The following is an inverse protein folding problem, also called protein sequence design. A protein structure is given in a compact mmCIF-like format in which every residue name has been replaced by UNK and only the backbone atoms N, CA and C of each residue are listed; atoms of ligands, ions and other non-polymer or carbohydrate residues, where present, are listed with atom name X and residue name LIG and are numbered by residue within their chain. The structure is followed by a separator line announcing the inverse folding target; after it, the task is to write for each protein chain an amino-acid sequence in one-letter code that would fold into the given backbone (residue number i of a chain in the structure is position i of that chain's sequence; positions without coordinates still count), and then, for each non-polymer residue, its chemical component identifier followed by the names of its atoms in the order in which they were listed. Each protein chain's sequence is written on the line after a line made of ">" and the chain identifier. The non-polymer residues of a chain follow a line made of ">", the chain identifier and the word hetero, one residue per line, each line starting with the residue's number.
data_IF_817999543169
#
_entry.id   IF_817999543169
#
_cell.length_a   1.000
_cell.length_b   1.000
_cell.length_c   1.000
_cell.angle_alpha   90.00
_cell.angle_beta   90.00
_cell.angle_gamma   90.00
#
_symmetry.space_group_name_H-M   'P 1'
#
loop_
_entity.id
_entity.type
_entity.pdbx_description
1 polymer ?
#
# COMPACT_ATOMS: atom_id res chain seq x y z
N UNK A 1 18.53 -3.35 -20.11
CA UNK A 1 18.90 -3.45 -20.02
C UNK A 1 19.84 -4.83 -20.17
N UNK A 2 19.69 -5.40 -18.80
CA UNK A 2 20.21 -6.99 -18.21
C UNK A 2 20.06 -7.93 -19.57
N UNK A 3 18.92 -7.78 -20.16
CA UNK A 3 18.64 -8.49 -21.09
C UNK A 3 19.25 -8.90 -22.81
N UNK A 4 19.89 -8.18 -22.71
CA UNK A 4 21.35 -7.78 -24.32
C UNK A 4 22.50 -8.18 -24.00
N UNK A 5 22.99 -8.29 -24.37
CA UNK A 5 24.44 -9.18 -24.30
C UNK A 5 25.54 -8.23 -23.42
N UNK A 6 26.48 -8.47 -22.85
CA UNK A 6 27.18 -7.72 -21.74
C UNK A 6 28.48 -7.25 -22.83
N UNK A 7 28.61 -8.41 -23.93
CA UNK A 7 29.57 -8.08 -25.35
C UNK A 7 29.53 -7.23 -26.12
N UNK A 8 28.19 -6.67 -26.05
CA UNK A 8 27.52 -5.28 -26.75
C UNK A 8 28.11 -3.53 -25.96
N UNK A 9 27.95 -3.90 -24.73
CA UNK A 9 28.49 -2.77 -23.74
C UNK A 9 29.90 -2.40 -23.68
N UNK A 10 31.19 -3.83 -24.16
CA UNK A 10 32.34 -3.08 -23.99
C UNK A 10 32.92 -1.49 -25.03
N UNK A 11 33.80 -1.18 -24.66
CA UNK A 11 34.19 -0.04 -24.94
C UNK A 11 34.46 -0.08 -26.77
N UNK A 12 34.12 0.74 -27.59
CA UNK A 12 34.46 0.31 -28.95
C UNK A 12 32.84 0.02 -30.07
N UNK A 13 32.00 -0.34 -28.77
CA UNK A 13 30.61 -0.81 -29.37
C UNK A 13 29.13 0.42 -28.81
N UNK A 14 28.56 -0.27 -27.78
CA UNK A 14 28.03 0.55 -27.56
C UNK A 14 28.55 1.81 -26.49
N UNK A 15 29.58 2.92 -26.56
CA UNK A 15 29.91 3.80 -25.28
C UNK A 15 29.16 4.70 -24.31
N UNK A 16 27.99 4.55 -24.50
CA UNK A 16 26.80 5.38 -24.20
C UNK A 16 25.28 5.04 -23.60
N UNK A 17 24.98 4.66 -22.54
CA UNK A 17 24.10 4.29 -22.34
C UNK A 17 23.33 5.73 -21.60
N UNK A 18 21.90 5.96 -22.56
CA UNK A 18 21.24 6.50 -22.20
C UNK A 18 20.05 6.05 -21.25
N UNK A 19 19.41 6.09 -20.41
CA UNK A 19 18.51 5.71 -19.31
C UNK A 19 17.53 6.69 -19.38
N UNK A 20 16.06 6.23 -19.96
CA UNK A 20 14.70 7.07 -20.10
C UNK A 20 14.31 7.10 -18.87
N UNK A 21 14.37 8.05 -18.07
CA UNK A 21 13.74 8.10 -16.84
C UNK A 21 11.95 7.79 -16.58
N UNK A 22 11.18 7.58 -15.82
CA UNK A 22 9.75 7.21 -15.42
C UNK A 22 9.10 9.24 -15.98
N UNK A 23 8.29 9.35 -16.53
CA UNK A 23 7.87 10.63 -16.46
C UNK A 23 7.05 11.10 -15.42
N UNK A 24 7.81 12.58 -15.18
CA UNK A 24 7.58 13.19 -13.86
C UNK A 24 5.83 13.99 -13.86
N UNK A 25 4.97 14.44 -13.32
CA UNK A 25 4.15 15.04 -13.02
C UNK A 25 3.93 15.97 -14.45
N UNK A 26 5.28 17.12 -14.64
CA UNK A 26 5.23 17.83 -15.68
C UNK A 26 5.18 17.06 -17.05
N UNK A 27 6.05 16.45 -17.33
CA UNK A 27 6.23 14.94 -18.28
C UNK A 27 5.11 14.39 -18.44
N UNK A 28 4.03 14.50 -17.71
CA UNK A 28 2.86 12.95 -18.01
C UNK A 28 1.40 13.93 -18.35
N UNK A 29 1.93 15.30 -18.12
CA UNK A 29 0.92 16.90 -18.31
C UNK A 29 1.26 17.20 -19.80
N UNK A 30 2.42 16.92 -20.15
CA UNK A 30 2.85 17.09 -21.52
C UNK A 30 2.56 15.99 -22.48
N UNK A 31 3.03 14.93 -22.46
CA UNK A 31 2.34 13.61 -22.80
C UNK A 31 0.93 13.47 -23.37
N UNK A 32 0.09 13.72 -22.09
CA UNK A 32 -1.21 14.12 -22.04
C UNK A 32 -1.40 15.18 -23.03
N UNK A 33 -0.85 16.30 -23.26
CA UNK A 33 -1.38 17.42 -24.30
C UNK A 33 -1.11 17.28 -25.57
N UNK A 34 -0.09 16.15 -26.20
CA UNK A 34 0.31 15.75 -27.07
C UNK A 34 -0.44 14.74 -27.91
N UNK A 35 -1.02 14.11 -26.62
CA UNK A 35 -2.22 12.77 -27.46
C UNK A 35 -3.84 13.39 -27.12
N UNK A 36 -3.98 14.50 -26.40
CA UNK A 36 -5.53 15.34 -26.44
C UNK A 36 -5.18 16.43 -27.30
N UNK A 37 -4.50 16.72 -28.20
CA UNK A 37 -4.55 17.83 -29.15
C UNK A 37 -5.53 18.37 -30.26
N UNK A 38 -6.12 16.01 -30.79
CA UNK A 38 -6.58 16.33 -31.33
C UNK A 38 -7.77 15.58 -30.78
N UNK A 39 -8.02 15.56 -29.78
CA UNK A 39 -9.43 14.81 -29.10
C UNK A 39 -10.49 16.10 -28.51
N UNK A 40 -11.26 16.63 -29.07
CA UNK A 40 -12.57 17.27 -28.73
C UNK A 40 -12.82 17.30 -27.09
N UNK A 41 -12.01 17.61 -26.57
CA UNK A 41 -12.15 17.93 -25.10
C UNK A 41 -13.31 19.05 -24.49
N UNK A 42 -13.94 18.18 -23.41
CA UNK A 42 -14.54 19.44 -22.63
C UNK A 42 -13.89 20.61 -21.98
N UNK A 43 -13.92 21.45 -22.72
CA UNK A 43 -12.87 23.07 -22.23
C UNK A 43 -14.18 23.99 -21.32
N UNK A 44 -13.71 25.03 -20.32
CA UNK A 44 -14.86 26.03 -20.39
C UNK A 44 -15.60 26.53 -20.99
N UNK A 45 -15.48 26.80 -22.55
CA UNK A 45 -16.00 27.66 -23.49
C UNK A 45 -17.23 26.63 -23.93
N UNK A 46 -16.86 25.23 -23.73
CA UNK A 46 -18.10 24.29 -24.10
C UNK A 46 -19.05 23.61 -23.21
N UNK A 47 -18.37 24.33 -21.79
CA UNK A 47 -19.62 23.79 -20.31
C UNK A 47 -20.45 25.09 -20.44
N UNK A 48 -19.84 26.18 -21.02
CA UNK A 48 -20.70 27.55 -21.54
C UNK A 48 -21.50 27.96 -22.84
N UNK A 49 -21.36 27.21 -23.80
CA UNK A 49 -22.34 26.31 -24.84
C UNK A 49 -24.14 25.57 -24.40
N UNK A 50 -23.67 24.72 -23.14
CA UNK A 50 -24.26 23.74 -22.94
C UNK A 50 -24.23 22.62 -23.77
N UNK A 51 -23.03 22.52 -24.19
CA UNK A 51 -22.43 21.05 -24.88
C UNK A 51 -22.08 20.11 -24.10
N UNK A 52 -21.58 20.13 -22.65
CA UNK A 52 -21.24 19.31 -21.95
C UNK A 52 -21.35 20.33 -20.51
N UNK A 53 -21.62 19.12 -19.31
CA UNK A 53 -22.10 19.26 -18.11
C UNK A 53 -20.85 20.17 -17.46
N UNK A 54 -21.55 21.12 -16.33
CA UNK A 54 -20.86 21.55 -15.11
C UNK A 54 -19.57 21.09 -14.64
N UNK A 55 -19.67 19.28 -14.41
CA UNK A 55 -18.81 18.81 -14.23
C UNK A 55 -18.00 17.91 -14.67
N UNK A 56 -17.86 17.98 -16.38
CA UNK A 56 -17.30 17.17 -17.44
C UNK A 56 -16.25 17.92 -17.66
N UNK A 57 -15.41 19.10 -17.26
CA UNK A 57 -14.20 20.13 -17.51
C UNK A 57 -13.12 19.08 -17.51
N UNK A 58 -12.59 19.02 -18.16
CA UNK A 58 -11.22 18.18 -18.69
C UNK A 58 -10.02 18.99 -17.66
N UNK A 59 -9.41 18.86 -16.50
CA UNK A 59 -8.28 19.06 -15.88
C UNK A 59 -6.60 18.22 -16.43
N UNK A 60 -6.13 18.77 -17.54
CA UNK A 60 -5.41 18.09 -17.11
C UNK A 60 -3.91 17.77 -16.33
N UNK A 61 -4.27 19.18 -15.59
CA UNK A 61 -3.21 18.94 -14.37
C UNK A 61 -3.80 18.07 -13.35
N UNK A 62 -5.20 17.64 -12.72
CA UNK A 62 -5.51 16.81 -12.44
C UNK A 62 -5.34 15.21 -12.46
N UNK A 63 -5.45 15.25 -14.43
CA UNK A 63 -5.28 13.85 -14.51
C UNK A 63 -3.47 13.42 -14.48
N UNK A 64 -2.85 14.08 -14.60
CA UNK A 64 -1.28 14.07 -14.18
C UNK A 64 -1.17 13.64 -12.80
N UNK A 65 -1.86 13.98 -11.78
CA UNK A 65 -1.74 14.05 -10.79
C UNK A 65 -2.04 12.22 -10.62
N UNK A 66 -3.31 11.99 -10.85
CA UNK A 66 -4.04 10.95 -10.63
C UNK A 66 -3.09 9.75 -11.71
N UNK A 67 -2.38 9.97 -12.43
CA UNK A 67 -2.06 8.68 -13.57
C UNK A 67 -0.57 8.75 -12.84
N UNK A 68 -0.30 8.55 -11.86
CA UNK A 68 1.37 8.13 -11.40
C UNK A 68 1.35 6.50 -11.58
N UNK A 69 3.27 6.70 -11.84
CA UNK A 69 3.23 5.19 -12.80
C UNK A 69 2.92 4.95 -14.05
N UNK A 70 2.09 5.57 -14.92
CA UNK A 70 1.98 5.48 -15.63
C UNK A 70 3.15 5.92 -16.84
N UNK A 71 3.28 4.82 -18.09
CA UNK A 71 4.19 5.45 -18.81
C UNK A 71 3.85 6.23 -19.83
N UNK A 72 4.52 6.90 -20.83
CA UNK A 72 3.92 7.45 -21.86
C UNK A 72 2.80 6.77 -22.99
N UNK A 73 3.34 5.09 -23.15
CA UNK A 73 2.68 4.36 -23.52
C UNK A 73 1.13 3.91 -22.90
N UNK A 74 1.29 4.02 -21.66
CA UNK A 74 -0.40 3.94 -20.85
C UNK A 74 -1.19 5.12 -20.63
N UNK A 75 -0.52 6.17 -21.29
CA UNK A 75 -1.37 7.75 -20.92
C UNK A 75 -1.60 7.83 -22.72
N UNK A 76 -1.03 7.31 -23.59
CA UNK A 76 -1.44 7.28 -24.94
C UNK A 76 -3.32 6.12 -24.85
N UNK A 77 -2.78 5.20 -24.51
CA UNK A 77 -3.70 4.26 -24.11
C UNK A 77 -4.69 4.58 -23.47
N UNK A 78 -4.63 5.38 -22.48
CA UNK A 78 -5.64 6.01 -21.22
C UNK A 78 -6.50 7.28 -22.42
N UNK A 79 -5.78 7.83 -23.15
CA UNK A 79 -6.57 8.77 -24.04
C UNK A 79 -7.36 8.15 -25.42
N UNK A 80 -6.77 6.90 -25.73
CA UNK A 80 -7.63 6.21 -26.59
C UNK A 80 -8.90 5.60 -25.92
N UNK A 81 -8.87 4.99 -24.32
CA UNK A 81 -9.99 4.33 -23.71
C UNK A 81 -10.36 5.44 -23.60
N UNK A 82 -10.58 6.77 -23.00
CA UNK A 82 -11.19 8.00 -22.76
C UNK A 82 -11.96 8.35 -24.03
N UNK A 83 -11.60 8.59 -25.54
CA UNK A 83 -12.17 8.47 -26.48
C UNK A 83 -13.02 7.52 -26.80
N UNK A 84 -12.68 6.22 -26.80
CA UNK A 84 -13.87 5.20 -26.82
C UNK A 84 -15.11 4.81 -25.47
N UNK A 85 -14.57 5.71 -24.39
CA UNK A 85 -15.67 5.48 -23.62
C UNK A 85 -16.73 6.80 -24.19
N UNK A 86 -16.41 7.45 -24.71
CA UNK A 86 -16.97 8.59 -24.90
C UNK A 86 -17.82 7.91 -26.13
N UNK A 87 -17.50 7.42 -26.87
CA UNK A 87 -17.84 6.80 -28.22
C UNK A 87 -18.85 6.09 -27.84
N UNK A 88 -18.73 4.77 -26.87
CA UNK A 88 -19.27 4.24 -25.86
C UNK A 88 -20.94 4.75 -25.41
N UNK A 89 -20.54 5.89 -24.77
CA UNK A 89 -21.75 6.77 -24.21
C UNK A 89 -22.95 7.68 -25.45
N UNK A 90 -21.94 7.48 -26.59
CA UNK A 90 -22.57 8.47 -28.24
C UNK A 90 -23.58 6.92 -28.38
N UNK A 91 -23.23 5.97 -28.96
CA UNK A 91 -23.72 4.53 -29.43
C UNK A 91 -25.29 4.43 -28.09
N UNK A 92 -24.91 4.18 -26.48
CA UNK A 92 -26.12 4.14 -26.21
C UNK A 92 -26.79 5.18 -25.39
N UNK A 93 -26.89 6.14 -26.04
CA UNK A 93 -27.54 7.29 -25.98
C UNK A 93 -28.45 7.40 -27.75
N UNK A 94 -28.06 6.17 -28.52
CA UNK A 94 -28.96 6.60 -29.61
C UNK A 94 -28.57 7.21 -30.65
N UNK A 95 -27.14 7.99 -30.38
CA UNK A 95 -27.02 9.03 -30.91
C UNK A 95 -26.28 8.89 -32.52
N UNK A 96 -25.43 7.49 -32.50
CA UNK A 96 -24.68 6.61 -33.04
C UNK A 96 -25.56 5.39 -33.57
N UNK A 97 -26.20 5.41 -34.74
CA UNK A 97 -26.98 4.08 -35.50
C UNK A 97 -25.41 3.57 -36.07
N UNK A 98 -25.36 2.28 -35.62
CA UNK A 98 -23.91 1.45 -36.48
C UNK A 98 -24.11 1.24 -37.78
N UNK A 99 -25.63 0.74 -38.26
CA UNK A 99 -26.10 0.31 -39.42
C UNK A 99 -26.16 1.22 -40.27
N UNK A 100 -26.13 2.81 -39.94
CA UNK A 100 -26.08 4.07 -41.49
C UNK A 100 -24.33 3.65 -41.42
N UNK A 101 -24.30 3.63 -42.93
CA UNK A 101 -23.17 4.16 -43.49
C UNK A 101 -22.06 5.35 -43.29
N UNK A 102 -22.95 6.20 -42.93
CA UNK A 102 -22.58 7.76 -42.54
C UNK A 102 -23.00 7.82 -41.58
N UNK A 103 -22.03 9.05 -40.75
CA UNK A 103 -21.63 9.36 -39.37
C UNK A 103 -22.62 10.79 -39.53
N UNK A 104 -23.98 11.73 -39.13
CA UNK A 104 -23.98 12.57 -39.92
C UNK A 104 -23.04 13.78 -38.73
N UNK A 105 -23.07 14.76 -39.43
CA UNK A 105 -21.95 15.93 -39.27
C UNK A 105 -21.98 17.24 -38.03
N UNK A 106 -23.92 17.07 -37.56
CA UNK A 106 -24.03 17.53 -35.93
C UNK A 106 -23.61 16.61 -34.98
N UNK A 107 -23.54 15.16 -35.21
CA UNK A 107 -23.30 14.49 -34.15
C UNK A 107 -21.86 14.53 -33.83
N UNK A 108 -20.79 14.68 -35.05
CA UNK A 108 -19.75 14.87 -34.81
C UNK A 108 -19.12 15.82 -34.31
N UNK A 109 -19.78 17.12 -34.52
CA UNK A 109 -19.38 18.50 -33.44
C UNK A 109 -19.64 18.72 -32.62
N UNK A 110 -20.72 17.46 -32.16
CA UNK A 110 -21.13 17.64 -30.70
C UNK A 110 -20.35 16.99 -29.47
N UNK A 111 -19.79 15.50 -30.35
CA UNK A 111 -19.33 14.35 -29.91
C UNK A 111 -18.05 15.81 -28.51
N UNK A 112 -18.26 15.29 -27.93
CA UNK A 112 -16.67 15.66 -26.16
C UNK A 112 -16.69 14.55 -25.38
N UNK A 113 -15.16 14.50 -25.54
CA UNK A 113 -14.51 13.50 -24.22
C UNK A 113 -14.60 14.87 -22.84
N UNK A 114 -15.54 14.19 -22.12
CA UNK A 114 -15.52 14.58 -20.86
C UNK A 114 -14.77 13.93 -19.55
N UNK A 115 -14.48 14.75 -18.43
CA UNK A 115 -13.25 14.17 -17.22
C UNK A 115 -13.74 12.50 -16.60
N UNK A 116 -15.31 12.69 -16.92
CA UNK A 116 -15.87 11.30 -16.75
C UNK A 116 -15.63 10.54 -17.10
N UNK A 117 -15.08 10.27 -19.17
CA UNK A 117 -14.71 9.38 -19.62
C UNK A 117 -13.45 9.04 -19.18
N UNK A 118 -12.08 9.84 -18.83
CA UNK A 118 -10.85 9.17 -18.24
C UNK A 118 -11.08 9.08 -17.20
N UNK A 119 -12.00 8.61 -15.92
CA UNK A 119 -12.03 8.54 -15.30
C UNK A 119 -12.70 6.85 -15.15
N UNK A 120 -13.07 6.93 -15.92
CA UNK A 120 -13.81 5.58 -16.97
C UNK A 120 -12.46 4.73 -17.02
N UNK A 121 -11.69 5.36 -18.15
CA UNK A 121 -10.85 4.75 -18.63
C UNK A 121 -9.80 4.29 -17.82
N UNK A 122 -9.59 4.98 -16.54
CA UNK A 122 -8.59 4.71 -15.52
C UNK A 122 -9.16 3.47 -14.80
N UNK A 123 -9.98 2.80 -15.19
CA UNK A 123 -10.52 1.56 -14.29
C UNK A 123 -9.96 0.70 -15.60
N UNK A 124 -9.95 0.74 -16.57
CA UNK A 124 -9.28 -0.76 -17.42
C UNK A 124 -7.76 -0.36 -18.07
N UNK A 125 -7.59 0.59 -17.56
CA UNK A 125 -5.83 1.00 -18.26
C UNK A 125 -4.79 1.26 -17.03
N UNK A 126 -4.56 -0.07 -16.28
CA UNK A 126 -3.60 0.02 -15.26
C UNK A 126 -2.33 0.26 -16.04
N UNK A 127 -1.26 0.89 -15.25
CA UNK A 127 -0.49 1.40 -15.73
C UNK A 127 1.22 0.10 -16.16
N UNK A 128 1.52 -0.40 -16.85
CA UNK A 128 2.48 -1.62 -17.31
C UNK A 128 3.36 -1.46 -16.41
N UNK A 129 4.16 -0.46 -15.53
CA UNK A 129 4.91 -0.75 -14.32
C UNK A 129 4.58 -1.08 -13.14
N UNK A 130 3.12 -1.73 -13.22
CA UNK A 130 2.19 -2.00 -11.90
C UNK A 130 2.38 -3.59 -12.31
N UNK A 131 2.60 -4.14 -13.57
CA UNK A 131 2.28 -5.71 -14.15
C UNK A 131 2.97 -6.71 -13.39
N UNK A 132 4.25 -6.25 -12.39
CA UNK A 132 4.95 -7.00 -12.41
C UNK A 132 5.27 -7.24 -10.82
N UNK A 133 5.64 -5.72 -10.07
CA UNK A 133 5.34 -5.44 -8.94
C UNK A 133 4.02 -4.41 -8.60
N UNK A 134 3.33 -4.71 -7.63
CA UNK A 134 2.01 -3.87 -7.58
C UNK A 134 2.42 -2.94 -6.42
N UNK A 135 2.92 -1.70 -6.90
CA UNK A 135 2.72 -0.41 -6.11
C UNK A 135 1.20 -0.12 -5.70
N UNK A 136 1.30 -0.40 -4.62
CA UNK A 136 -0.09 0.21 -4.09
C UNK A 136 -0.31 1.35 -3.64
N UNK A 137 -0.83 2.36 -3.99
CA UNK A 137 -1.40 3.89 -2.82
C UNK A 137 -2.34 3.16 -1.92
N UNK A 138 -1.60 2.95 -0.62
CA UNK A 138 -2.68 2.59 0.53
C UNK A 138 -3.77 4.12 0.76
N UNK A 139 -4.56 3.46 1.46
CA UNK A 139 -5.96 4.48 1.75
C UNK A 139 -6.44 4.55 2.94
N UNK A 140 -5.13 3.44 3.95
CA UNK A 140 -5.03 3.76 5.13
C UNK A 140 -4.36 4.86 5.99
N UNK A 141 -5.10 5.42 7.39
CA UNK A 141 -4.65 7.18 7.96
C UNK A 141 -4.02 6.38 8.95
N UNK A 142 -3.46 7.09 9.77
CA UNK A 142 -3.51 7.30 11.25
C UNK A 142 -4.15 7.03 12.06
N UNK A 143 -5.89 7.43 11.32
CA UNK A 143 -6.93 8.09 12.04
C UNK A 143 -7.66 6.36 12.32
N UNK A 144 -7.24 5.69 11.15
CA UNK A 144 -7.85 4.33 11.16
C UNK A 144 -7.36 3.06 12.01
N UNK A 145 -6.01 3.72 12.54
CA UNK A 145 -5.28 2.52 13.71
C UNK A 145 -5.71 3.34 14.57
N UNK A 146 -6.29 2.36 15.70
CA UNK A 146 -6.65 2.77 17.37
C UNK A 146 -5.27 2.44 18.48
N UNK A 147 -5.11 3.83 19.16
CA UNK A 147 -4.24 3.60 20.05
C UNK A 147 -2.89 3.65 19.60
N UNK A 148 -2.07 2.91 20.16
CA UNK A 148 -0.39 3.10 19.79
C UNK A 148 0.16 4.44 19.78
N UNK A 149 -0.20 5.35 20.41
CA UNK A 149 0.59 6.82 20.05
C UNK A 149 1.70 6.62 20.16
N UNK A 150 2.65 6.26 21.16
CA UNK A 150 4.40 6.40 21.13
C UNK A 150 4.56 5.62 19.96
N UNK A 151 4.25 4.45 19.07
CA UNK A 151 4.51 3.87 18.10
C UNK A 151 4.69 4.83 16.70
N UNK A 152 3.45 5.24 16.88
CA UNK A 152 2.56 6.10 15.88
C UNK A 152 3.87 7.68 15.47
N UNK A 153 4.36 7.94 16.72
CA UNK A 153 4.83 9.03 17.15
C UNK A 153 6.35 8.49 16.62
N UNK A 154 7.23 7.40 16.96
CA UNK A 154 7.91 6.86 16.57
C UNK A 154 7.88 6.75 14.94
N UNK A 155 7.07 6.11 14.69
CA UNK A 155 6.96 6.11 12.91
C UNK A 155 7.30 7.14 12.08
N UNK A 156 6.65 8.16 12.69
CA UNK A 156 6.46 9.66 12.07
C UNK A 156 7.80 10.27 11.75
N UNK A 157 8.29 9.94 13.56
CA UNK A 157 9.84 10.51 13.55
C UNK A 157 10.52 9.75 12.74
N UNK A 158 10.73 8.61 12.28
CA UNK A 158 11.70 7.65 11.38
C UNK A 158 11.28 7.67 10.26
N UNK A 159 10.20 7.95 9.40
CA UNK A 159 10.15 7.85 7.68
C UNK A 159 9.25 9.23 7.46
N UNK A 160 8.53 9.94 8.26
CA UNK A 160 7.66 11.45 7.63
C UNK A 160 8.45 12.46 8.12
N UNK A 161 9.55 12.67 8.98
CA UNK A 161 10.18 14.04 9.21
C UNK A 161 11.39 13.79 8.01
N UNK A 162 12.08 12.81 7.91
CA UNK A 162 13.38 12.94 6.83
C UNK A 162 12.73 13.24 5.85
N UNK A 163 11.63 12.69 5.40
CA UNK A 163 10.65 13.16 3.95
C UNK A 163 10.51 15.05 4.01
N UNK A 164 9.60 15.22 5.05
CA UNK A 164 9.20 16.34 5.34
C UNK A 164 9.91 17.61 5.18
N UNK A 165 11.34 17.36 6.50
CA UNK A 165 12.22 18.16 7.45
C UNK A 165 13.34 18.04 6.79
N UNK A 166 13.64 17.59 5.40
CA UNK A 166 15.17 17.37 5.16
C UNK A 166 15.92 18.36 4.99
N UNK A 167 15.50 19.47 5.44
CA UNK A 167 16.67 21.31 5.00
C UNK A 167 17.22 20.87 6.76
N UNK A 168 16.53 20.62 8.00
CA UNK A 168 16.70 20.57 9.32
C UNK A 168 17.89 19.11 9.63
N UNK A 169 17.38 17.82 8.74
CA UNK A 169 18.33 16.72 8.93
C UNK A 169 19.85 17.18 8.31
N UNK A 170 19.97 17.54 7.23
CA UNK A 170 20.95 18.10 6.62
C UNK A 170 21.91 19.22 7.01
N UNK A 171 21.39 20.46 7.87
CA UNK A 171 21.67 20.85 8.47
C UNK A 171 22.32 20.46 9.85
N UNK A 172 21.66 19.40 10.57
CA UNK A 172 22.06 18.92 11.80
C UNK A 172 23.00 18.00 11.48
N UNK A 173 23.45 17.72 9.82
CA UNK A 173 24.15 16.30 9.73
C UNK A 173 23.27 14.64 10.06
N UNK A 174 22.88 14.96 10.56
CA UNK A 174 21.99 13.64 10.61
C UNK A 174 21.41 12.72 9.84
N UNK A 175 21.74 11.47 9.33
CA UNK A 175 21.28 10.41 8.33
C UNK A 175 20.09 10.04 8.73
N UNK A 176 19.30 9.42 8.23
CA UNK A 176 17.98 9.11 8.78
C UNK A 176 17.82 7.77 8.28
N UNK A 177 17.29 7.07 9.61
CA UNK A 177 17.10 5.65 9.64
C UNK A 177 17.12 4.82 8.42
N UNK A 178 17.46 3.68 7.78
CA UNK A 178 17.04 3.04 6.66
C UNK A 178 16.32 1.81 6.69
N UNK A 179 16.29 1.08 7.65
CA UNK A 179 15.62 -0.01 7.80
C UNK A 179 14.63 0.36 9.25
N UNK A 180 13.43 -0.21 9.40
CA UNK A 180 12.42 -0.50 10.20
C UNK A 180 12.36 -1.87 10.38
N UNK A 181 12.31 -2.34 11.53
CA UNK A 181 11.88 -3.78 11.84
C UNK A 181 10.69 -3.98 12.71
N UNK A 182 8.94 -3.94 12.06
CA UNK A 182 7.92 -4.40 13.12
C UNK A 182 7.88 -5.72 13.65
N UNK A 183 8.13 -5.61 14.94
CA UNK A 183 7.84 -7.11 15.70
C UNK A 183 6.42 -7.30 16.79
N UNK A 184 6.01 -8.20 16.80
CA UNK A 184 4.81 -8.47 17.97
C UNK A 184 4.11 -9.74 17.07
N UNK A 185 3.06 -9.75 18.29
CA UNK A 185 2.52 -10.73 17.79
C UNK A 185 1.12 -10.80 16.51
N UNK A 186 1.08 -12.21 16.16
CA UNK A 186 -0.21 -11.73 14.86
C UNK A 186 -1.21 -10.90 15.27
N UNK A 187 -1.59 -10.27 14.06
CA UNK A 187 -3.32 -9.18 14.39
C UNK A 187 -3.02 -7.92 15.45
N UNK A 188 -1.95 -7.10 15.26
CA UNK A 188 -1.80 -5.97 16.18
C UNK A 188 -1.61 -4.83 15.21
N UNK A 189 -1.79 -5.30 13.99
CA UNK A 189 -1.48 -4.40 12.59
C UNK A 189 -0.53 -4.04 12.00
N UNK A 190 0.47 -4.60 12.06
CA UNK A 190 1.82 -4.54 11.61
C UNK A 190 1.74 -3.76 10.24
N UNK A 191 0.82 -4.56 9.33
CA UNK A 191 0.83 -4.18 7.19
C UNK A 191 0.30 -2.85 7.91
N UNK A 192 -1.26 -2.62 8.87
CA UNK A 192 -1.90 -1.31 9.02
C UNK A 192 -0.90 -0.08 8.70
N UNK A 193 -0.19 -0.23 10.29
CA UNK A 193 1.16 0.47 10.46
C UNK A 193 2.00 0.86 9.50
N UNK A 194 2.25 -0.24 8.29
CA UNK A 194 3.14 0.35 7.28
C UNK A 194 2.49 0.82 5.98
N UNK A 195 1.23 1.12 5.68
CA UNK A 195 0.52 1.25 5.00
C UNK A 195 0.11 3.09 5.52
N UNK A 196 0.01 3.15 7.18
CA UNK A 196 -0.37 4.44 7.23
C UNK A 196 0.88 5.29 6.82
N UNK A 197 1.85 4.56 7.10
CA UNK A 197 3.12 5.65 7.03
C UNK A 197 3.19 5.62 5.83
N UNK A 198 2.98 5.22 4.46
CA UNK A 198 3.05 5.54 3.43
C UNK A 198 2.77 6.30 2.88
N UNK A 199 1.10 5.87 3.30
CA UNK A 199 -0.07 6.90 2.77
C UNK A 199 -0.07 8.90 3.25
N UNK A 200 0.78 8.88 4.83
CA UNK A 200 0.64 9.98 5.53
C UNK A 200 2.35 10.75 5.13
N UNK A 201 2.98 9.77 4.51
CA UNK A 201 4.26 10.49 3.99
C UNK A 201 3.99 10.94 2.08
N UNK A 202 3.03 10.44 2.00
CA UNK A 202 2.84 10.45 0.41
C UNK A 202 3.83 9.79 -0.62
N UNK A 203 4.45 8.85 0.02
CA UNK A 203 5.54 8.37 -0.50
C UNK A 203 4.84 6.70 -1.15
N UNK A 204 5.57 6.41 -2.18
CA UNK A 204 5.13 5.24 -2.89
C UNK A 204 5.14 3.62 -2.09
N UNK A 205 4.30 2.98 -2.00
CA UNK A 205 4.25 1.67 -1.11
C UNK A 205 4.65 0.51 -1.79
N UNK A 206 5.60 -0.25 -1.21
CA UNK A 206 6.08 -1.93 -2.33
C UNK A 206 5.54 -2.75 -1.38
N UNK A 207 4.67 -3.19 -1.35
CA UNK A 207 4.40 -5.08 -0.45
C UNK A 207 4.52 -5.63 -1.40
N UNK A 208 5.29 -6.25 -0.33
CA UNK A 208 5.92 -7.44 -0.79
C UNK A 208 5.86 -8.67 0.60
N UNK A 209 5.02 -9.67 0.24
CA UNK A 209 4.67 -10.67 1.26
C UNK A 209 6.07 -11.23 0.91
N UNK A 210 6.21 -12.54 2.24
CA UNK A 210 7.62 -13.63 1.77
C UNK A 210 7.63 -14.15 0.84
N UNK A 211 5.93 -15.17 1.31
CA UNK A 211 5.84 -16.50 0.39
C UNK A 211 5.34 -15.96 -1.04
N UNK A 212 5.38 -15.06 -1.31
CA UNK A 212 5.08 -14.44 -2.78
C UNK A 212 6.50 -14.52 -3.53
N UNK A 213 7.37 -14.13 -2.75
CA UNK A 213 9.12 -14.07 -3.44
C UNK A 213 9.48 -15.53 -3.39
N UNK A 214 9.28 -17.02 -3.27
CA UNK A 214 9.96 -17.94 -3.41
C UNK A 214 8.37 -18.60 -4.25
N UNK A 215 7.08 -18.32 -4.56
CA UNK A 215 6.46 -19.03 -5.33
C UNK A 215 6.25 -18.65 -6.28
N UNK A 216 6.15 -16.96 -7.01
CA UNK A 216 6.41 -16.30 -8.33
C UNK A 216 7.60 -16.54 -9.31
N UNK A 217 8.51 -16.92 -8.00
CA UNK A 217 10.34 -16.86 -8.73
C UNK A 217 10.85 -18.23 -8.54
N UNK A 218 10.40 -19.34 -9.15
CA UNK A 218 11.08 -20.48 -8.83
C UNK A 218 12.42 -20.54 -9.65
N UNK A 219 13.56 -20.47 -8.86
CA UNK A 219 14.70 -20.34 -9.50
C UNK A 219 15.73 -19.10 -9.74
N UNK A 220 14.74 -17.96 -9.28
CA UNK A 220 15.53 -16.76 -9.55
C UNK A 220 14.54 -15.74 -8.75
N UNK A 221 14.57 -16.16 -7.81
CA UNK A 221 14.08 -15.62 -6.55
C UNK A 221 15.22 -14.10 -6.09
N UNK A 222 16.73 -14.42 -6.24
CA UNK A 222 17.57 -13.26 -5.74
C UNK A 222 17.50 -12.12 -7.04
N UNK A 223 16.83 -12.53 -8.71
CA UNK A 223 16.53 -11.69 -9.65
C UNK A 223 15.23 -10.71 -8.83
N UNK A 224 14.42 -11.73 -8.00
CA UNK A 224 13.33 -11.05 -8.18
C UNK A 224 13.70 -9.79 -6.93
N UNK A 225 14.48 -9.61 -5.74
CA UNK A 225 14.56 -9.00 -4.89
C UNK A 225 15.56 -7.87 -5.58
N UNK A 226 16.44 -8.16 -6.23
CA UNK A 226 17.23 -7.29 -7.13
C UNK A 226 16.09 -5.69 -7.69
N UNK A 227 15.06 -6.63 -8.32
CA UNK A 227 13.83 -6.10 -9.09
C UNK A 227 13.34 -4.94 -8.32
N UNK A 228 13.21 -5.54 -7.51
CA UNK A 228 12.00 -5.09 -6.04
C UNK A 228 13.09 -3.85 -5.32
N UNK A 229 13.92 -3.78 -5.24
CA UNK A 229 14.76 -2.50 -4.82
C UNK A 229 15.54 -1.45 -6.07
N UNK A 230 15.33 -2.54 -7.67
CA UNK A 230 15.67 -1.43 -8.57
C UNK A 230 14.44 -0.42 -8.86
N UNK A 231 13.27 -1.32 -8.46
CA UNK A 231 11.84 -0.50 -8.86
C UNK A 231 11.50 0.61 -7.67
N UNK A 232 11.63 -0.08 -6.23
CA UNK A 232 11.77 0.68 -5.70
C UNK A 232 12.73 1.99 -5.52
N UNK A 233 13.65 1.86 -5.84
CA UNK A 233 14.78 3.43 -6.30
C UNK A 233 14.48 4.08 -7.41
N UNK A 234 13.56 3.55 -8.72
CA UNK A 234 12.55 4.15 -9.78
C UNK A 234 11.80 5.24 -9.23
N UNK A 235 10.78 4.68 -8.02
CA UNK A 235 9.65 5.22 -7.67
C UNK A 235 10.16 5.82 -6.75
N UNK A 236 11.32 6.47 -5.95
CA UNK A 236 11.40 7.35 -5.25
C UNK A 236 10.99 8.95 -4.82
N UNK A 237 10.21 9.18 -3.95
CA UNK A 237 10.10 8.85 -2.32
C UNK A 237 9.30 7.33 -2.15
N UNK A 238 10.28 6.53 -1.95
CA UNK A 238 9.06 5.05 -1.97
C UNK A 238 9.72 4.18 -0.44
N UNK A 239 8.24 3.34 0.20
CA UNK A 239 8.46 2.82 1.37
C UNK A 239 8.33 1.35 0.93
N UNK A 240 9.55 0.48 1.04
CA UNK A 240 9.06 -1.00 0.56
C UNK A 240 8.77 -1.86 1.75
N UNK A 241 8.06 -2.41 2.13
CA UNK A 241 7.41 -3.32 3.35
C UNK A 241 7.36 -4.85 3.02
N UNK A 242 7.78 -5.38 3.41
CA UNK A 242 8.55 -7.01 3.45
C UNK A 242 7.81 -7.51 4.72
N UNK A 243 6.52 -7.82 4.77
CA UNK A 243 4.94 -8.62 5.16
C UNK A 243 6.36 -10.42 5.26
N UNK A 244 5.67 -11.18 6.78
CA UNK A 244 6.75 -12.29 6.72
C UNK A 244 7.54 -12.25 6.74
N UNK A 245 8.89 -11.22 6.97
CA UNK A 245 9.92 -11.42 6.11
C UNK A 245 10.73 -12.77 6.80
N UNK A 246 10.27 -13.33 8.04
CA UNK A 246 11.02 -14.34 8.30
C UNK A 246 10.65 -16.08 7.36
N UNK A 247 9.99 -15.82 6.49
CA UNK A 247 9.69 -16.67 5.17
C UNK A 247 10.93 -16.53 4.45
N UNK A 248 11.35 -15.18 4.22
CA UNK A 248 12.15 -15.27 3.35
C UNK A 248 13.91 -15.00 3.73
N UNK A 249 13.85 -14.78 5.22
CA UNK A 249 15.17 -14.54 6.15
C UNK A 249 14.89 -15.48 7.40
N UNK A 250 14.74 -16.45 7.38
CA UNK A 250 15.23 -17.70 8.57
C UNK A 250 16.75 -17.56 8.77
N UNK A 251 17.12 -17.87 10.04
CA UNK A 251 18.83 -17.90 10.47
C UNK A 251 19.43 -19.19 9.66
N UNK A 252 20.08 -18.58 8.99
CA UNK A 252 21.20 -19.49 8.27
C UNK A 252 21.28 -21.25 9.16
N UNK A 253 20.99 -22.31 8.29
CA UNK A 253 21.25 -23.59 8.96
C UNK A 253 19.87 -24.11 9.46
N UNK A 254 18.81 -23.32 9.65
CA UNK A 254 18.23 -23.62 10.34
C UNK A 254 16.88 -25.00 9.73
N UNK A 255 16.77 -25.08 8.72
CA UNK A 255 16.15 -26.29 8.17
C UNK A 255 17.40 -27.29 7.16
N UNK A 256 17.28 -28.38 7.27
CA UNK A 256 18.11 -29.18 6.07
C UNK A 256 17.09 -29.82 5.52
N UNK A 257 17.41 -29.21 4.29
CA UNK A 257 17.13 -29.62 3.05
C UNK A 257 16.34 -28.64 1.67
N UNK A 258 16.57 -27.05 1.82
CA UNK A 258 16.50 -26.03 1.34
C UNK A 258 18.28 -26.14 0.74
N UNK A 259 17.93 -25.67 -0.61
CA UNK A 259 19.26 -25.93 -1.50
C UNK A 259 20.05 -24.61 -1.70
N UNK A 260 20.56 -24.11 -0.86
CA UNK A 260 21.44 -22.83 -0.16
C UNK A 260 20.37 -21.45 -0.86
N UNK A 261 18.82 -21.97 -1.48
CA UNK A 261 17.70 -20.80 -2.16
C UNK A 261 17.80 -19.82 -0.90
N UNK A 262 17.29 -20.15 0.11
CA UNK A 262 17.14 -18.66 1.73
C UNK A 262 18.59 -18.12 1.88
N UNK A 263 19.73 -18.92 2.00
CA UNK A 263 20.71 -18.19 2.34
C UNK A 263 20.99 -17.46 1.13
N UNK A 264 20.82 -17.54 -0.08
CA UNK A 264 21.19 -16.52 -1.66
C UNK A 264 20.10 -15.75 -1.30
N UNK A 265 18.78 -16.13 -1.08
CA UNK A 265 18.28 -14.79 -1.02
C UNK A 265 18.54 -13.66 0.51
N UNK A 266 18.63 -14.06 1.35
CA UNK A 266 19.44 -13.48 2.36
C UNK A 266 20.32 -12.57 2.07
N UNK A 267 21.42 -13.09 1.29
CA UNK A 267 22.41 -12.71 0.91
C UNK A 267 22.11 -11.55 -0.17
N UNK A 268 21.22 -11.39 -0.71
CA UNK A 268 21.08 -10.32 -1.37
C UNK A 268 20.14 -9.27 -1.05
N UNK A 269 18.78 -9.91 -0.02
CA UNK A 269 18.54 -8.62 0.62
C UNK A 269 19.15 -7.78 1.06
N UNK A 270 20.46 -8.62 2.13
CA UNK A 270 21.06 -7.74 2.60
C UNK A 270 22.41 -7.20 2.22
N UNK A 271 22.95 -7.08 0.59
CA UNK A 271 23.58 -6.28 -0.33
C UNK A 271 22.72 -5.13 -0.78
N UNK A 272 21.72 -5.60 -1.05
CA UNK A 272 20.63 -4.58 -1.26
C UNK A 272 20.55 -3.58 -0.11
N UNK A 273 19.82 -3.71 0.74
CA UNK A 273 19.85 -2.86 2.00
C UNK A 273 21.30 -1.85 2.45
N UNK A 274 22.43 -2.92 2.30
CA UNK A 274 23.92 -2.06 2.30
C UNK A 274 23.94 -1.12 1.10
N UNK A 275 23.04 -1.36 0.25
CA UNK A 275 23.56 -0.45 -0.93
C UNK A 275 22.32 0.62 -1.34
N UNK A 276 21.71 0.92 -0.63
CA UNK A 276 20.34 1.88 -0.11
C UNK A 276 21.26 3.08 0.22
N UNK A 277 22.25 2.89 0.99
CA UNK A 277 23.24 4.08 1.54
C UNK A 277 23.52 5.09 0.77
N UNK A 278 23.50 5.16 -1.02
CA UNK A 278 23.49 6.21 -1.88
C UNK A 278 22.56 6.42 -1.95
N UNK A 279 21.29 6.32 -1.85
CA UNK A 279 19.90 6.76 -2.21
C UNK A 279 19.03 7.92 -1.24
N UNK A 280 18.94 8.82 -1.25
CA UNK A 280 17.87 9.71 -1.04
C UNK A 280 17.04 9.32 -0.94
N UNK A 281 15.83 8.73 0.04
CA UNK A 281 13.90 8.71 -0.02
C UNK A 281 13.70 7.38 -0.58
N UNK A 282 14.66 6.14 -0.24
CA UNK A 282 14.13 4.93 -0.19
C UNK A 282 14.30 4.42 1.81
N UNK A 283 12.85 3.83 1.66
CA UNK A 283 12.99 3.68 3.41
C UNK A 283 12.00 1.68 2.72
N UNK A 284 13.08 0.97 4.34
CA UNK A 284 12.69 0.01 3.93
C UNK A 284 11.89 -0.73 5.08
N UNK A 285 10.98 -1.23 5.20
CA UNK A 285 9.79 -1.68 6.14
C UNK A 285 10.08 -2.91 6.37
N UNK A 286 9.81 -4.06 7.58
CA UNK A 286 9.76 -5.39 7.64
C UNK A 286 8.79 -5.68 8.51
N UNK A 287 8.10 -7.02 7.98
CA UNK A 287 7.21 -6.97 9.55
C UNK A 287 7.46 -8.83 9.83
N UNK A 288 7.62 -9.07 11.17
CA UNK A 288 7.45 -10.52 11.29
C UNK A 288 6.67 -10.58 12.90
N UNK A 289 6.39 -12.23 12.73
CA UNK A 289 5.57 -12.56 13.76
C UNK A 289 6.85 -13.20 14.93
N UNK A 290 7.58 -13.91 14.02
CA UNK A 290 8.76 -14.66 14.95
C UNK A 290 10.18 -13.94 14.53
N UNK A 291 10.56 -12.77 15.27
CA UNK A 291 11.64 -12.48 15.03
C UNK A 291 12.87 -13.37 15.83
N UNK A 292 12.55 -14.37 16.70
CA UNK A 292 13.63 -15.69 17.17
C UNK A 292 14.67 -15.99 15.71
N UNK A 293 13.66 -16.87 14.73
CA UNK A 293 14.25 -17.01 13.59
C UNK A 293 14.46 -15.98 12.75
N UNK A 294 15.02 -15.08 12.53
CA UNK A 294 14.93 -14.42 12.08
C UNK A 294 16.73 -14.40 11.84
N UNK A 295 17.69 -13.93 10.74
CA UNK A 295 19.29 -14.15 10.38
C UNK A 295 19.23 -12.85 11.24
N UNK A 296 20.21 -12.80 12.21
CA UNK A 296 20.52 -11.37 13.22
C UNK A 296 21.41 -10.35 12.47
N UNK A 297 21.69 -11.22 10.98
CA UNK A 297 22.64 -10.05 10.23
C UNK A 297 22.05 -8.89 9.56
N UNK A 298 20.84 -9.24 9.41
CA UNK A 298 19.32 -8.22 9.40
C UNK A 298 19.68 -6.71 10.03
N UNK A 299 19.52 -7.81 11.82
CA UNK A 299 19.49 -6.56 12.93
C UNK A 299 20.72 -6.04 13.03
N UNK A 300 21.82 -5.87 12.65
CA UNK A 300 23.27 -5.16 12.23
C UNK A 300 22.60 -3.75 12.13
N UNK A 301 23.43 -2.61 12.92
CA UNK A 301 23.65 -1.21 12.41
C UNK A 301 23.55 -0.89 10.77
N UNK A 302 23.20 -0.09 10.36
CA UNK A 302 22.85 0.20 8.93
C UNK A 302 21.56 -0.43 7.84
N UNK A 303 21.11 -1.55 8.60
CA UNK A 303 19.91 -2.94 7.46
C UNK A 303 19.18 -2.46 8.67
N UNK A 304 18.02 -3.05 9.58
CA UNK A 304 17.02 -2.50 10.49
C UNK A 304 17.49 -2.25 11.76
N UNK A 305 18.04 -0.88 11.39
CA UNK A 305 18.69 -0.45 13.03
C UNK A 305 17.21 0.47 13.67
N UNK A 306 16.01 0.40 13.06
CA UNK A 306 15.52 0.87 14.13
C UNK A 306 14.04 -0.69 14.27
N UNK A 307 14.37 -1.29 15.17
CA UNK A 307 13.64 -2.52 15.60
C UNK A 307 12.55 -2.10 16.77
N UNK A 308 11.18 -2.25 15.68
CA UNK A 308 9.60 -1.54 17.12
C UNK A 308 9.02 -2.38 17.36
N UNK A 309 8.78 -2.97 18.46
CA UNK A 309 8.09 -3.62 19.00
C UNK A 309 6.70 -3.24 19.81
N UNK A 310 5.53 -3.82 18.46
CA UNK A 310 4.05 -3.77 18.62
C UNK A 310 3.51 -4.53 19.54
N UNK A 311 3.25 -4.07 21.00
CA UNK A 311 2.85 -4.85 21.98
C UNK A 311 1.41 -5.03 21.16
N UNK A 312 0.39 -6.19 22.25
CA UNK A 312 -0.99 -6.13 22.22
C UNK A 312 -1.58 -4.89 23.08
N UNK A 313 -2.74 -4.78 22.26
CA UNK A 313 -3.70 -3.53 22.74
C UNK A 313 -3.68 -3.73 24.06
N UNK A 314 -3.54 -2.20 25.08
CA UNK A 314 -3.96 -1.87 26.43
C UNK A 314 -5.48 -1.63 26.57
N UNK A 315 -6.05 -1.46 27.48
CA UNK A 315 -7.84 -1.17 27.00
C UNK A 315 -8.06 0.13 26.80
N UNK A 316 -7.08 1.43 26.73
CA UNK A 316 -7.01 2.68 25.95
C UNK A 316 -7.33 2.35 24.42
N UNK A 317 -6.17 1.43 24.30
CA UNK A 317 -6.19 1.27 22.47
C UNK A 317 -7.43 0.30 22.38
N UNK A 318 -8.12 -0.44 22.92
CA UNK A 318 -8.60 -1.66 22.62
C UNK A 318 -10.02 -0.48 22.65
N UNK A 319 -10.50 0.37 23.58
CA UNK A 319 -11.58 1.41 23.10
C UNK A 319 -11.52 2.16 22.09
N UNK A 320 -10.42 2.69 21.57
CA UNK A 320 -10.04 3.48 20.16
C UNK A 320 -10.20 2.42 19.01
N UNK A 321 -9.46 0.93 18.72
CA UNK A 321 -10.25 -0.08 18.11
C UNK A 321 -11.38 -0.25 17.98
N UNK A 322 -12.20 -0.28 19.01
CA UNK A 322 -13.53 -0.16 18.56
C UNK A 322 -14.38 0.51 18.22
N UNK A 323 -14.12 1.62 18.30
CA UNK A 323 -14.60 2.94 17.92
C UNK A 323 -14.19 3.28 16.30
N UNK A 324 -12.91 3.11 15.86
CA UNK A 324 -12.57 2.53 14.54
C UNK A 324 -13.52 1.80 13.76
N UNK A 325 -13.55 0.26 14.50
CA UNK A 325 -14.26 -0.50 13.71
C UNK A 325 -15.84 -0.53 13.49
N UNK A 326 -16.45 0.57 14.83
CA UNK A 326 -17.71 0.14 14.36
C UNK A 326 -18.21 1.83 13.83
N UNK A 327 -17.19 2.75 13.33
CA UNK A 327 -17.31 4.11 12.98
C UNK A 327 -18.84 3.83 12.05
N UNK A 328 -18.85 2.97 11.18
CA UNK A 328 -19.75 2.59 10.07
C UNK A 328 -20.78 1.54 10.32
N UNK A 329 -21.01 1.52 11.54
CA UNK A 329 -21.75 0.64 11.92
C UNK A 329 -23.16 1.17 12.75
N UNK A 330 -24.45 0.99 12.94
CA UNK A 330 -25.87 1.16 13.40
C UNK A 330 -25.47 0.48 14.50
N UNK A 331 -24.66 1.22 15.34
CA UNK A 331 -25.18 0.97 17.33
C UNK A 331 -26.11 1.45 17.81
N UNK A 332 -26.88 0.00 19.00
CA UNK A 332 -27.89 0.67 19.70
C UNK A 332 -27.53 1.79 20.92
N UNK A 333 -28.68 2.92 21.30
CA UNK A 333 -27.85 4.10 21.68
C UNK A 333 -27.75 3.40 23.47
N UNK A 334 -27.71 2.45 23.78
CA UNK A 334 -27.35 1.94 24.80
C UNK A 334 -26.27 1.18 24.88
N UNK A 335 -25.57 1.25 23.81
CA UNK A 335 -23.95 0.60 23.90
C UNK A 335 -22.89 1.42 24.42
N UNK A 336 -22.32 0.82 25.29
CA UNK A 336 -21.19 1.52 25.90
C UNK A 336 -19.85 0.70 24.99
N UNK A 337 -19.55 0.94 24.56
CA UNK A 337 -17.51 0.58 24.02
C UNK A 337 -17.08 0.28 25.39
N UNK A 338 -16.67 1.10 26.09
CA UNK A 338 -16.01 1.10 27.29
C UNK A 338 -15.88 -0.33 28.11
N UNK A 339 -17.31 -0.85 28.22
CA UNK A 339 -17.75 -2.10 28.85
C UNK A 339 -16.98 -3.23 28.18
N UNK A 340 -17.01 -3.31 26.79
CA UNK A 340 -16.28 -4.26 25.57
C UNK A 340 -14.93 -4.31 25.86
N UNK A 341 -14.20 -3.21 25.96
CA UNK A 341 -12.88 -2.52 26.37
C UNK A 341 -12.30 -3.17 27.32
N UNK A 342 -13.06 -3.39 28.58
CA UNK A 342 -12.59 -4.07 29.45
C UNK A 342 -12.74 -5.79 29.79
N UNK A 343 -13.24 -6.18 28.60
CA UNK A 343 -14.14 -7.62 29.01
C UNK A 343 -13.25 -8.20 27.52
N UNK A 344 -12.34 -7.34 27.15
CA UNK A 344 -11.74 -8.21 25.92
C UNK A 344 -10.01 -8.09 25.86
N UNK A 345 -9.59 -8.49 27.45
CA UNK A 345 -8.56 -8.54 27.44
C UNK A 345 -7.97 -9.87 26.85
N UNK A 346 -6.65 -9.46 26.21
CA UNK A 346 -6.16 -10.57 25.08
C UNK A 346 -6.34 -10.51 23.64
N UNK A 347 -7.49 -9.79 23.45
CA UNK A 347 -8.15 -9.39 21.83
C UNK A 347 -6.77 -8.37 21.37
N UNK A 348 -6.94 -9.33 20.10
CA UNK A 348 -5.61 -8.60 19.35
C UNK A 348 -7.04 -7.15 17.84
N UNK A 349 -6.01 -6.29 17.33
CA UNK A 349 -6.74 -5.37 16.44
C UNK A 349 -7.85 -6.67 15.16
N UNK A 350 -7.18 -7.34 15.13
CA UNK A 350 -8.19 -8.24 14.39
C UNK A 350 -8.89 -9.39 14.96
N UNK A 351 -8.75 -9.49 16.38
CA UNK A 351 -9.62 -10.26 16.77
C UNK A 351 -10.83 -9.23 17.39
N UNK A 352 -11.00 -8.00 17.45
CA UNK A 352 -12.27 -7.04 17.78
C UNK A 352 -12.77 -6.78 16.84
N UNK A 353 -11.65 -6.62 15.17
CA UNK A 353 -12.57 -6.46 14.05
C UNK A 353 -13.51 -7.26 13.78
N UNK A 354 -12.83 -8.86 14.01
CA UNK A 354 -13.72 -10.26 14.01
C UNK A 354 -14.95 -9.99 14.84
N UNK A 355 -14.60 -9.61 15.79
CA UNK A 355 -15.86 -9.66 16.79
C UNK A 355 -16.53 -8.55 16.66
N UNK A 356 -16.33 -7.45 16.28
CA UNK A 356 -17.81 -6.67 15.34
C UNK A 356 -18.45 -6.95 14.17
N UNK A 357 -17.34 -7.61 13.55
CA UNK A 357 -18.10 -8.33 12.14
C UNK A 357 -19.19 -9.36 12.40
N UNK A 358 -18.60 -10.44 13.61
CA UNK A 358 -19.62 -11.04 14.19
C UNK A 358 -20.62 -10.59 14.72
N UNK A 359 -20.90 -9.66 15.48
CA UNK A 359 -22.11 -9.48 15.75
C UNK A 359 -22.97 -8.56 14.96
N UNK A 360 -22.60 -7.96 14.22
CA UNK A 360 -23.27 -7.56 12.74
C UNK A 360 -23.49 -8.52 12.27
N UNK A 361 -23.38 -9.57 12.06
CA UNK A 361 -23.70 -10.43 11.42
C UNK A 361 -25.10 -10.92 12.22
N UNK A 362 -24.88 -11.33 13.22
CA UNK A 362 -25.74 -11.47 14.33
C UNK A 362 -27.27 -11.03 14.37
N UNK A 363 -26.93 -9.38 14.08
CA UNK A 363 -27.93 -8.60 14.11
C UNK A 363 -28.68 -8.49 12.66
N UNK A 364 -27.63 -8.63 11.54
CA UNK A 364 -28.39 -9.19 10.28
C UNK A 364 -29.05 -10.61 10.01
N UNK A 365 -28.83 -11.37 10.65
CA UNK A 365 -29.19 -12.30 10.75
C UNK A 365 -31.05 -12.23 11.41
N UNK A 366 -30.82 -11.79 12.62
CA UNK A 366 -32.04 -11.13 13.27
C UNK A 366 -33.10 -10.41 12.66
N UNK A 367 -32.25 -9.75 11.99
CA UNK A 367 -33.40 -8.57 10.55
C UNK A 367 -34.34 -9.41 9.86
N UNK A 368 -33.50 -10.41 8.70
CA UNK A 368 -33.64 -10.97 7.81
C UNK A 368 -34.67 -11.77 8.73
N UNK A 369 -34.23 -12.65 9.40
CA UNK A 369 -35.59 -13.99 10.02
C UNK A 369 -37.06 -12.85 10.28
N UNK A 370 -36.74 -12.02 10.92
CA UNK A 370 -37.97 -10.88 11.06
C UNK A 370 -38.86 -10.34 10.12
N UNK A 371 -38.15 -10.32 9.42
CA UNK A 371 -38.26 -9.95 7.62
C UNK A 371 -38.71 -8.34 8.06
N UNK A 372 -37.85 -7.86 8.55
CA UNK A 372 -37.93 -5.95 9.03
C UNK A 372 -37.29 -5.46 7.82
N UNK A 373 -38.09 -4.64 7.58
CA UNK A 373 -37.89 -3.92 6.15
C UNK A 373 -36.57 -2.82 6.45
N UNK A 374 -35.51 -2.81 7.53
CA UNK A 374 -34.38 -2.03 8.13
C UNK A 374 -33.55 -3.04 8.89
N UNK A 375 -32.38 -2.92 8.85
CA UNK A 375 -31.34 -3.59 9.20
C UNK A 375 -31.50 -2.73 10.96
N UNK A 376 -31.79 -4.18 11.69
CA UNK A 376 -31.38 -3.33 13.16
C UNK A 376 -30.03 -2.95 14.08
N UNK A 377 -30.10 -2.09 14.58
CA UNK A 377 -28.87 -1.21 15.19
C UNK A 377 -28.44 -3.06 16.47
N UNK A 378 -26.56 -2.71 16.45
CA UNK A 378 -26.62 -3.67 17.32
C UNK A 378 -26.76 -3.48 18.43
N UNK A 379 -26.88 -4.26 19.55
CA UNK A 379 -27.20 -4.06 20.61
C UNK A 379 -26.04 -5.13 21.43
N UNK A 380 -26.10 -4.90 22.58
CA UNK A 380 -25.18 -5.53 23.54
C UNK A 380 -25.22 -7.06 23.52
N UNK A 381 -26.60 -7.37 23.54
CA UNK A 381 -26.65 -9.17 23.34
C UNK A 381 -26.12 -9.54 21.97
N UNK A 382 -25.56 -8.87 20.90
CA UNK A 382 -24.94 -9.26 19.93
C UNK A 382 -23.51 -9.45 20.19
N UNK A 383 -23.26 -8.11 20.90
CA UNK A 383 -21.71 -8.33 21.18
C UNK A 383 -21.56 -9.86 22.36
N UNK A 384 -22.59 -9.41 22.84
CA UNK A 384 -22.76 -11.00 24.12
C UNK A 384 -22.54 -12.59 23.68
N UNK A 385 -23.04 -13.11 22.66
CA UNK A 385 -23.20 -14.20 21.68
C UNK A 385 -22.03 -14.14 21.27
N UNK A 386 -21.33 -12.98 20.27
CA UNK A 386 -19.97 -12.94 19.54
C UNK A 386 -18.56 -13.07 20.10
N UNK A 387 -18.92 -12.72 21.63
CA UNK A 387 -17.86 -12.94 22.57
C UNK A 387 -17.41 -14.28 22.56
N UNK A 388 -18.81 -15.12 22.76
CA UNK A 388 -18.95 -16.71 22.76
C UNK A 388 -18.18 -17.25 21.87
N UNK A 389 -18.19 -16.32 20.85
CA UNK A 389 -18.05 -17.66 19.77
C UNK A 389 -16.49 -17.05 19.03
N UNK A 390 -16.21 -15.96 19.38
CA UNK A 390 -14.81 -15.64 19.10
C UNK A 390 -13.98 -15.54 20.11
N UNK A 391 -12.62 -16.30 20.72
CA UNK A 391 -12.30 -16.61 21.94
C UNK A 391 -10.80 -15.18 21.87
N UNK A 392 -10.62 -15.00 22.49
CA UNK A 392 -9.00 -14.26 22.09
C UNK A 392 -7.84 -14.78 21.69
N UNK A 393 -6.73 -14.36 20.68
CA UNK A 393 -5.75 -15.26 20.12
C UNK A 393 -4.64 -15.11 21.03
N UNK A 394 -4.60 -14.40 22.11
CA UNK A 394 -3.26 -13.96 22.73
C UNK A 394 -3.84 -14.39 23.92
N UNK A 395 -3.21 -15.65 24.37
CA UNK A 395 -3.29 -16.29 26.28
C UNK A 395 -1.94 -15.05 27.09
N UNK A 396 -2.06 -14.78 28.28
CA UNK A 396 -1.44 -14.61 29.63
C UNK A 396 0.19 -14.49 28.66
N UNK A 397 0.62 -15.80 28.81
CA UNK A 397 1.37 -16.68 28.36
C UNK A 397 2.45 -16.30 27.13
N UNK A 398 1.43 -16.01 26.08
CA UNK A 398 2.14 -15.49 25.02
C UNK A 398 2.25 -14.05 25.18
N UNK A 399 1.52 -13.26 25.83
CA UNK A 399 1.79 -11.67 25.81
C UNK A 399 3.18 -11.75 26.88
N UNK A 400 4.01 -12.61 27.58
CA UNK A 400 4.51 -12.47 28.69
C UNK A 400 6.28 -13.03 27.91
N UNK A 401 5.56 -13.96 26.98
CA UNK A 401 6.67 -14.42 25.50
C UNK A 401 7.07 -13.25 25.07
N UNK A 402 6.32 -13.14 24.57
CA UNK A 402 6.38 -11.64 23.85
C UNK A 402 7.08 -10.08 24.39
N UNK A 403 7.12 -9.90 25.39
CA UNK A 403 7.36 -9.06 25.89
C UNK A 403 8.72 -9.53 26.56
N UNK A 404 9.09 -10.44 26.92
CA UNK A 404 10.39 -11.05 27.10
C UNK A 404 11.26 -11.22 25.66
N UNK A 405 10.81 -11.26 24.57
CA UNK A 405 11.75 -11.45 23.64
C UNK A 405 11.83 -10.33 23.62
N UNK A 406 10.57 -9.33 23.54
CA UNK A 406 11.69 -7.59 22.93
C UNK A 406 12.48 -7.12 24.38
N UNK A 407 12.13 -7.94 25.41
CA UNK A 407 13.50 -6.98 26.48
C UNK A 407 14.86 -7.74 25.56
N UNK A 408 14.67 -8.82 25.25
CA UNK A 408 16.11 -9.58 24.85
C UNK A 408 16.31 -8.88 23.50
N UNK A 409 16.14 -8.64 22.52
CA UNK A 409 16.35 -8.09 21.40
C UNK A 409 16.85 -6.84 21.55
N UNK A 410 16.30 -5.51 22.57
CA UNK A 410 16.28 -4.37 22.35
C UNK A 410 17.67 -4.56 23.46
N UNK A 411 18.19 -5.05 24.40
CA UNK A 411 19.27 -5.66 24.95
C UNK A 411 20.23 -5.68 24.31
N UNK A 412 20.20 -6.89 22.84
CA UNK A 412 21.38 -7.11 22.24
C UNK A 412 21.17 -5.82 21.24
N UNK A 413 20.35 -5.52 21.05
CA UNK A 413 20.21 -3.89 20.06
C UNK A 413 21.65 -3.07 20.71
N UNK A 414 21.33 -2.81 21.76
CA UNK A 414 21.99 -1.72 22.69
C UNK A 414 23.43 -2.26 23.07
N UNK A 415 23.59 -3.64 22.60
CA UNK A 415 24.96 -4.21 22.99
C UNK A 415 25.99 -4.33 22.01
N UNK A 416 25.09 -3.85 20.20
CA UNK A 416 25.82 -4.19 18.87
C UNK A 416 26.15 -5.92 18.77
N UNK A 417 25.54 -7.09 19.74
CA UNK A 417 25.71 -8.19 19.77
C UNK A 417 24.45 -8.77 18.74
#
# INVERSE_FOLDING_TARGET
>A
PDAVDPALRRPGRFDREIQIPMPDKRARREILQVHTRNMPLCNSESVKSGDCGRGEEVDLDKIAEMTHGYTGADIAALAKEAAMSALRRAVSKGLIDLDQETIPQEILSKLRVGMSDFLEAMKYVQPTVLREVIIEVPEVHWNDIGGYDEIKQELREIVEWPMKYRAYFDELGIEPPKGILLFGPPGVGKTMFAKAVATESGANFIAVRGPEILSKWVGESEKAVREIFKRARMAAPCVVFFDEVDAIAPARGSRLGDSGVMDRIVNQLLAEMDGIGALKNVVVMAATNRPDILDPALLRPGRFDRIIYVPPPDEKARLEIFKVHTKNVKLASDMRLEDLAKRTEGYTGADIAALVREAAMLALRETIREKAGAAKPISMQHFEEALRRIPPSLTKEDMRRYEELAKRIRKAAVLGL
#
